data_IF_923994498729
#
_entry.id   IF_923994498729
#
_cell.length_a   1.000
_cell.length_b   1.000
_cell.length_c   1.000
_cell.angle_alpha   90.00
_cell.angle_beta   90.00
_cell.angle_gamma   90.00
#
_symmetry.space_group_name_H-M   'P 1'
#
loop_
_entity.id
_entity.type
_entity.pdbx_description
1 polymer ?
#
# COMPACT_ATOMS: atom_id res chain seq x y z
N UNK A 1 -1.59 9.76 39.58
CA UNK A 1 -1.75 10.26 37.85
C UNK A 1 -1.43 9.04 36.88
N UNK A 2 -2.05 9.01 35.98
CA UNK A 2 -2.44 7.58 34.76
C UNK A 2 -2.14 8.97 33.79
N UNK A 3 -0.94 8.56 32.88
CA UNK A 3 -0.64 9.11 31.87
C UNK A 3 -0.49 8.08 30.35
N UNK A 4 -0.55 8.61 29.38
CA UNK A 4 -0.64 7.75 28.51
C UNK A 4 1.11 7.21 28.07
N UNK A 5 1.00 5.81 28.06
CA UNK A 5 2.20 5.00 27.71
C UNK A 5 3.09 5.41 26.11
N UNK A 6 3.90 5.82 26.31
CA UNK A 6 4.85 6.43 24.83
C UNK A 6 4.78 4.68 23.87
N UNK A 7 4.15 4.80 22.78
CA UNK A 7 3.88 6.45 21.97
C UNK A 7 2.86 7.07 21.70
N UNK A 8 2.32 7.39 22.62
CA UNK A 8 1.19 7.85 22.78
C UNK A 8 1.08 8.91 23.14
N UNK A 9 0.13 10.09 22.93
CA UNK A 9 0.76 11.58 23.74
C UNK A 9 -0.96 11.80 23.87
N UNK A 10 -1.26 12.68 25.06
CA UNK A 10 -2.37 12.81 25.82
C UNK A 10 -2.39 13.51 26.96
N UNK A 11 -3.15 14.43 27.54
CA UNK A 11 -3.14 14.76 28.90
C UNK A 11 -3.26 13.21 29.75
N UNK A 12 -3.00 13.83 30.60
CA UNK A 12 -2.89 13.05 32.14
C UNK A 12 -4.07 13.21 33.12
N UNK A 13 -4.76 12.24 33.66
CA UNK A 13 -5.50 11.88 34.76
C UNK A 13 -5.18 11.46 35.57
N UNK A 14 -6.31 12.00 36.68
CA UNK A 14 -6.36 11.30 38.21
C UNK A 14 -6.65 10.14 38.57
N UNK A 15 -6.45 9.10 39.24
CA UNK A 15 -7.25 8.38 39.96
C UNK A 15 -7.55 8.70 41.52
N UNK A 16 -8.98 8.68 42.08
CA UNK A 16 -8.95 9.04 43.35
C UNK A 16 -9.22 8.22 44.14
N UNK A 17 -9.29 7.57 45.67
CA UNK A 17 -10.01 7.14 46.26
C UNK A 17 -10.53 7.50 47.83
N UNK A 18 -11.98 7.43 48.20
CA UNK A 18 -12.68 8.21 48.81
C UNK A 18 -11.65 8.13 50.09
N UNK A 19 -11.84 9.17 50.80
CA UNK A 19 -10.88 9.74 52.16
C UNK A 19 -11.79 8.76 53.47
N UNK A 20 -12.81 8.29 53.08
CA UNK A 20 -13.49 7.19 53.87
C UNK A 20 -13.41 5.95 54.24
N UNK A 21 -12.89 5.70 52.94
CA UNK A 21 -12.44 4.35 52.47
C UNK A 21 -11.97 3.18 53.43
N UNK A 22 -12.61 2.05 54.15
CA UNK A 22 -12.13 1.07 55.03
C UNK A 22 -12.75 -0.54 54.56
N UNK A 23 -13.29 -0.57 53.29
CA UNK A 23 -13.21 -1.58 52.69
C UNK A 23 -11.84 -1.91 51.44
N UNK A 24 -11.47 -2.95 51.98
CA UNK A 24 -9.96 -3.27 50.76
C UNK A 24 -10.25 -3.54 49.65
N UNK A 25 -11.41 -3.74 49.22
CA UNK A 25 -11.99 -3.96 48.15
C UNK A 25 -12.38 -2.79 46.96
N UNK A 26 -12.38 -1.90 47.47
CA UNK A 26 -12.93 -0.72 47.07
C UNK A 26 -11.58 -0.35 45.98
N UNK A 27 -12.18 -0.18 44.74
CA UNK A 27 -10.75 0.42 43.69
C UNK A 27 -11.21 1.74 43.75
N UNK A 28 -10.00 2.12 43.08
CA UNK A 28 -9.61 3.29 42.68
C UNK A 28 -10.45 4.37 41.59
N UNK A 29 -11.39 4.80 41.93
CA UNK A 29 -12.07 5.78 40.55
C UNK A 29 -11.16 6.75 39.64
N UNK A 30 -11.32 6.42 38.20
CA UNK A 30 -10.43 7.12 37.50
C UNK A 30 -11.51 7.35 35.90
N UNK A 31 -10.72 8.30 35.85
CA UNK A 31 -11.16 8.35 34.01
C UNK A 31 -10.03 8.16 32.97
N UNK A 32 -9.68 7.50 32.48
CA UNK A 32 -8.70 7.25 30.93
C UNK A 32 -8.80 8.31 30.39
N UNK A 33 -7.19 9.00 30.29
CA UNK A 33 -6.77 10.14 29.26
C UNK A 33 -6.93 9.68 27.80
N UNK A 34 -7.40 10.56 26.98
CA UNK A 34 -7.83 10.16 25.58
C UNK A 34 -5.80 10.17 25.27
N UNK A 35 -5.79 9.04 24.38
CA UNK A 35 -4.35 8.64 23.90
C UNK A 35 -4.30 8.62 22.40
N UNK A 36 -3.60 9.49 22.08
CA UNK A 36 -3.04 9.57 20.36
C UNK A 36 -2.03 9.55 20.13
N UNK A 37 -1.86 8.45 18.92
CA UNK A 37 -0.33 8.21 18.42
C UNK A 37 -0.01 10.18 17.79
N UNK A 38 1.22 10.27 18.61
CA UNK A 38 2.39 11.81 18.09
C UNK A 38 2.55 11.34 16.68
N UNK A 39 3.18 10.26 16.47
CA UNK A 39 4.16 10.39 15.24
C UNK A 39 3.99 8.94 15.17
N UNK A 40 4.49 8.82 13.64
CA UNK A 40 4.48 7.74 13.10
C UNK A 40 5.80 7.42 12.13
N UNK A 41 7.20 7.12 12.59
CA UNK A 41 8.41 7.66 11.50
C UNK A 41 8.22 6.32 10.68
N UNK A 42 8.76 6.55 9.88
CA UNK A 42 9.02 5.70 8.46
C UNK A 42 10.18 4.82 8.81
N UNK A 43 10.44 3.24 8.58
CA UNK A 43 11.44 2.26 8.52
C UNK A 43 12.17 2.70 8.17
N UNK A 44 13.57 2.68 8.60
CA UNK A 44 14.53 2.99 8.11
C UNK A 44 15.64 1.60 8.09
N UNK A 45 15.88 0.85 6.83
CA UNK A 45 16.04 1.69 5.84
C UNK A 45 14.46 1.51 4.84
N UNK A 46 14.01 2.36 4.22
CA UNK A 46 12.58 2.44 3.58
C UNK A 46 13.10 1.07 2.51
N UNK A 47 11.35 0.35 2.32
CA UNK A 47 11.33 -0.38 1.63
C UNK A 47 11.24 0.00 0.14
N UNK A 48 11.58 -0.74 -0.76
CA UNK A 48 11.81 -1.00 -2.09
C UNK A 48 10.48 -0.45 -2.84
N UNK A 49 10.68 0.12 -3.33
CA UNK A 49 9.36 0.57 -4.35
C UNK A 49 8.61 1.67 -3.90
N UNK A 50 8.78 3.09 -3.04
CA UNK A 50 8.32 4.12 -2.55
C UNK A 50 9.16 4.63 -2.28
N UNK A 51 9.01 6.08 -2.38
CA UNK A 51 9.90 7.33 -2.94
C UNK A 51 9.31 8.16 -2.20
N UNK A 52 9.45 9.56 -1.62
CA UNK A 52 8.87 10.89 -1.12
C UNK A 52 9.21 11.73 -2.53
N UNK A 53 8.27 12.47 -2.64
CA UNK A 53 7.69 13.51 -3.98
C UNK A 53 8.54 15.08 -2.75
N UNK A 54 8.71 16.03 -3.53
CA UNK A 54 9.49 17.03 -3.36
C UNK A 54 8.31 17.90 -2.75
N UNK A 55 7.14 17.61 -2.14
CA UNK A 55 6.06 17.70 -0.77
C UNK A 55 5.99 17.13 -0.17
N UNK A 56 6.97 16.28 0.21
CA UNK A 56 6.72 15.03 0.87
C UNK A 56 5.29 13.67 1.30
N UNK A 57 4.94 14.66 0.05
CA UNK A 57 4.16 13.23 0.03
C UNK A 57 4.67 11.88 -0.79
N UNK A 58 3.87 10.72 -0.62
CA UNK A 58 4.46 9.21 -1.16
C UNK A 58 3.86 8.62 -2.68
N UNK A 59 4.87 8.17 -2.89
CA UNK A 59 4.80 7.89 -4.45
C UNK A 59 5.19 6.13 -4.59
N UNK A 60 4.52 5.35 -5.44
CA UNK A 60 5.46 4.37 -5.83
C UNK A 60 6.40 5.13 -6.95
N UNK A 61 8.10 4.57 -6.88
CA UNK A 61 9.21 4.58 -7.02
C UNK A 61 9.25 4.55 -8.92
N UNK A 62 10.14 4.58 -9.55
CA UNK A 62 10.50 4.61 -10.67
C UNK A 62 10.44 3.06 -11.17
N UNK A 63 10.03 2.20 -11.76
CA UNK A 63 9.80 1.00 -11.95
C UNK A 63 8.55 0.42 -11.30
N UNK A 64 7.90 1.32 -10.19
CA UNK A 64 6.88 0.22 -9.46
C UNK A 64 5.46 1.31 -9.60
N UNK A 65 4.67 0.53 -9.60
CA UNK A 65 2.75 0.73 -9.57
C UNK A 65 1.65 0.33 -8.92
N UNK A 66 1.03 1.06 -8.86
CA UNK A 66 0.16 0.47 -7.87
C UNK A 66 -0.70 1.74 -7.18
N UNK A 67 -1.55 0.99 -6.44
CA UNK A 67 -2.41 2.25 -4.97
C UNK A 67 -1.15 2.10 -3.85
N UNK A 68 -1.21 2.87 -3.57
CA UNK A 68 0.46 3.50 -2.10
C UNK A 68 -0.49 3.62 -1.42
N UNK A 69 -0.06 2.48 -0.23
CA UNK A 69 -1.10 2.74 0.46
C UNK A 69 0.03 3.05 2.53
N UNK A 70 -0.06 3.72 3.10
CA UNK A 70 0.89 3.77 4.38
C UNK A 70 -0.22 3.64 5.73
N UNK A 71 0.58 2.55 6.41
CA UNK A 71 -0.53 2.39 8.21
C UNK A 71 0.82 2.45 8.91
N UNK A 72 0.30 2.98 9.76
CA UNK A 72 0.99 2.96 11.28
C UNK A 72 0.75 1.88 12.17
N UNK A 73 1.94 0.76 11.99
CA UNK A 73 1.97 -0.49 13.04
C UNK A 73 2.51 -0.13 14.31
N UNK A 74 1.52 -0.97 15.73
CA UNK A 74 2.33 -1.05 16.39
C UNK A 74 3.21 -2.52 16.72
N UNK A 75 3.98 -2.42 17.03
CA UNK A 75 5.00 -3.47 17.21
C UNK A 75 4.93 -4.30 18.71
N UNK A 76 5.52 -5.07 18.39
CA UNK A 76 6.00 -5.32 20.46
C UNK A 76 6.64 -4.42 21.10
N UNK A 77 6.60 -4.26 22.39
CA UNK A 77 7.38 -3.10 23.26
C UNK A 77 6.73 -1.76 22.98
N UNK A 78 5.66 -1.70 21.95
CA UNK A 78 4.86 -0.50 21.96
C UNK A 78 5.78 0.59 21.09
N UNK A 79 6.36 -0.12 20.39
CA UNK A 79 6.50 0.40 19.27
C UNK A 79 6.04 0.83 18.03
N UNK A 80 6.42 1.72 17.18
CA UNK A 80 5.66 2.43 16.27
C UNK A 80 6.29 2.69 15.18
N UNK A 81 5.86 1.95 13.52
CA UNK A 81 7.02 2.38 12.66
C UNK A 81 5.30 2.21 11.40
N UNK A 82 5.87 2.89 10.32
CA UNK A 82 5.24 3.06 9.35
C UNK A 82 5.38 1.53 7.97
N UNK A 83 4.07 0.98 7.88
CA UNK A 83 4.09 -0.08 6.59
C UNK A 83 4.27 0.48 5.23
N UNK A 84 4.55 0.02 4.45
CA UNK A 84 4.15 0.71 3.18
C UNK A 84 4.01 -0.37 2.72
N UNK A 85 2.73 -0.21 1.57
CA UNK A 85 2.20 -1.74 0.75
C UNK A 85 1.50 -0.85 -0.25
N UNK A 86 1.41 -2.05 -1.31
CA UNK A 86 0.68 -1.55 -2.70
C UNK A 86 1.68 -0.92 -3.73
N UNK A 87 2.70 -0.46 -3.78
CA UNK A 87 3.28 -0.27 -4.84
C UNK A 87 4.01 -1.87 -5.19
N UNK A 88 4.20 -2.24 -6.62
CA UNK A 88 4.80 -3.48 -7.21
C UNK A 88 5.31 -3.01 -8.16
N UNK A 89 6.56 -4.11 -8.71
CA UNK A 89 7.30 -3.83 -10.01
C UNK A 89 6.33 -3.65 -11.02
N UNK A 90 6.88 -3.10 -12.31
CA UNK A 90 6.44 -2.82 -13.22
C UNK A 90 6.72 -4.51 -13.59
N UNK A 91 5.78 -5.14 -14.79
CA UNK A 91 5.94 -6.22 -15.16
C UNK A 91 5.89 -6.05 -16.68
N UNK A 92 6.17 -7.08 -17.59
CA UNK A 92 5.82 -6.93 -19.27
C UNK A 92 4.61 -7.52 -18.79
N UNK A 93 3.80 -7.01 -20.51
CA UNK A 93 2.87 -7.68 -20.98
C UNK A 93 3.11 -8.75 -21.89
N UNK A 94 2.31 -9.49 -21.81
CA UNK A 94 2.21 -10.85 -22.64
C UNK A 94 1.01 -11.46 -23.16
N UNK A 95 0.66 -11.87 -24.56
CA UNK A 95 -0.02 -12.05 -25.02
C UNK A 95 -1.15 -13.41 -24.49
N UNK A 96 -2.27 -12.42 -24.73
CA UNK A 96 -3.54 -13.59 -23.94
C UNK A 96 -3.09 -15.00 -24.70
N UNK A 97 -3.44 -16.19 -23.84
CA UNK A 97 -3.27 -16.98 -24.53
C UNK A 97 -4.65 -17.66 -25.62
N UNK A 98 -3.89 -18.79 -26.14
CA UNK A 98 -4.20 -19.34 -27.82
C UNK A 98 -5.88 -19.40 -27.43
N UNK A 99 -6.17 -19.88 -26.14
CA UNK A 99 -7.66 -19.95 -25.70
C UNK A 99 -8.96 -18.53 -26.08
N UNK A 100 -7.98 -17.59 -25.77
CA UNK A 100 -8.90 -16.12 -25.38
C UNK A 100 -8.30 -15.67 -26.64
N UNK A 101 -7.45 -15.53 -27.68
CA UNK A 101 -7.21 -14.98 -28.70
C UNK A 101 -6.47 -16.26 -30.05
N UNK A 102 -7.39 -16.19 -30.76
CA UNK A 102 -7.10 -17.39 -31.88
C UNK A 102 -5.66 -16.57 -33.09
N UNK A 103 -4.65 -17.28 -32.16
CA UNK A 103 -3.90 -16.54 -33.10
C UNK A 103 -3.24 -17.87 -34.66
N UNK A 104 -4.29 -18.04 -34.98
CA UNK A 104 -4.43 -18.86 -36.46
C UNK A 104 -4.88 -17.83 -37.10
N UNK A 105 -5.91 -16.72 -36.48
CA UNK A 105 -6.85 -15.63 -37.41
C UNK A 105 -5.80 -14.53 -37.35
N UNK A 106 -5.18 -14.08 -36.31
CA UNK A 106 -4.52 -12.78 -36.18
C UNK A 106 -2.86 -13.08 -35.70
N UNK A 107 -2.16 -12.62 -36.21
CA UNK A 107 -0.87 -11.70 -36.39
C UNK A 107 -0.50 -11.05 -34.82
N UNK A 108 -0.31 -11.78 -34.34
CA UNK A 108 0.16 -10.80 -32.72
C UNK A 108 2.23 -10.73 -32.70
N UNK A 109 2.87 -11.08 -33.37
CA UNK A 109 4.02 -11.04 -33.51
C UNK A 109 4.70 -9.72 -32.78
N UNK A 110 3.98 -8.34 -33.55
CA UNK A 110 4.71 -7.40 -32.74
C UNK A 110 4.38 -7.11 -30.73
N UNK A 111 3.72 -8.01 -30.29
CA UNK A 111 2.84 -8.24 -29.61
C UNK A 111 3.49 -8.58 -28.10
N UNK A 112 4.44 -10.02 -28.67
CA UNK A 112 4.48 -10.87 -27.49
C UNK A 112 4.99 -10.62 -26.00
N UNK A 113 5.83 -9.16 -25.95
CA UNK A 113 6.50 -8.92 -25.05
C UNK A 113 6.22 -6.91 -25.16
N UNK A 114 5.51 -7.13 -24.22
CA UNK A 114 5.70 -5.42 -24.24
C UNK A 114 6.08 -4.53 -22.65
N UNK A 115 6.50 -3.47 -22.64
CA UNK A 115 6.95 -2.57 -21.91
C UNK A 115 5.93 -2.11 -21.23
N UNK A 116 5.20 -1.53 -20.18
CA UNK A 116 4.58 -0.90 -19.32
C UNK A 116 4.20 0.26 -20.42
N UNK A 117 2.99 0.74 -20.51
CA UNK A 117 2.63 1.87 -21.58
C UNK A 117 2.92 1.66 -22.82
N UNK A 118 3.52 0.40 -23.35
CA UNK A 118 3.59 0.19 -24.92
C UNK A 118 2.04 0.02 -25.46
N UNK A 119 2.51 -0.43 -27.01
CA UNK A 119 1.34 -0.93 -27.63
C UNK A 119 1.80 -1.50 -28.85
N UNK A 120 1.55 -2.22 -29.36
CA UNK A 120 1.61 -2.61 -30.84
C UNK A 120 0.06 -2.72 -31.72
N UNK A 121 0.96 -3.33 -32.51
CA UNK A 121 -0.39 -3.04 -34.06
C UNK A 121 -0.70 -4.88 -33.64
N UNK A 122 -1.95 -5.16 -34.20
CA UNK A 122 -2.44 -6.43 -34.37
C UNK A 122 -2.93 -6.70 -35.65
N UNK A 123 -2.74 -7.16 -36.39
CA UNK A 123 -2.88 -7.46 -38.05
C UNK A 123 -3.83 -8.71 -38.26
N UNK A 124 -4.62 -9.42 -39.49
CA UNK A 124 -5.24 -10.20 -39.29
C UNK A 124 -4.12 -11.02 -40.60
N UNK A 125 -3.75 -12.42 -40.24
CA UNK A 125 -3.37 -12.93 -40.95
C UNK A 125 -3.63 -13.82 -42.10
N UNK A 126 -2.85 -13.13 -43.16
CA UNK A 126 -2.71 -13.14 -44.68
C UNK A 126 -2.35 -14.71 -45.13
N UNK A 127 -2.39 -15.24 -46.20
CA UNK A 127 -3.90 -14.51 -46.91
C UNK A 127 -4.68 -14.68 -46.60
N UNK A 128 -5.05 -15.62 -45.95
CA UNK A 128 -6.67 -16.34 -45.58
C UNK A 128 -7.23 -15.53 -44.94
N UNK A 129 -7.01 -14.37 -44.21
CA UNK A 129 -7.75 -13.70 -43.59
C UNK A 129 -7.25 -12.36 -44.14
N UNK A 130 -8.20 -11.24 -43.95
CA UNK A 130 -8.01 -9.84 -44.39
C UNK A 130 -8.61 -8.82 -43.48
N UNK A 131 -8.49 -7.76 -43.70
CA UNK A 131 -9.01 -6.95 -42.46
C UNK A 131 -8.03 -5.75 -41.83
N UNK A 132 -8.50 -4.58 -41.74
CA UNK A 132 -7.90 -3.38 -40.54
C UNK A 132 -6.89 -3.50 -39.55
N UNK A 133 -5.81 -2.79 -39.56
CA UNK A 133 -4.72 -3.08 -38.50
C UNK A 133 -5.97 -2.45 -37.02
N UNK A 134 -5.56 -3.41 -36.39
CA UNK A 134 -5.93 -3.30 -34.42
C UNK A 134 -5.01 -2.95 -33.82
N UNK A 135 -4.54 -2.60 -32.48
CA UNK A 135 -3.83 -1.92 -31.57
C UNK A 135 -3.93 -2.53 -30.14
N UNK A 136 -2.73 -3.32 -29.53
CA UNK A 136 -2.85 -3.60 -28.13
C UNK A 136 -2.30 -3.00 -27.50
N UNK A 137 -2.68 -2.90 -26.49
CA UNK A 137 -1.92 -1.72 -25.32
C UNK A 137 -1.35 -2.75 -24.06
N UNK A 138 -0.27 -2.47 -23.43
CA UNK A 138 0.27 -2.64 -21.52
C UNK A 138 -0.16 -1.61 -21.20
N UNK A 139 -0.98 -1.00 -20.06
CA UNK A 139 -1.42 -0.49 -19.45
C UNK A 139 -0.58 -0.07 -18.51
#
# INVERSE_FOLDING_TARGET
EIRCKFPYEGPATVGNCPSGNTDPSVQVQYTLPDCSLLSCPDPSPLPAGYVQDDHGGWQCSPGYAGTLSRVCMLGEACTVSASFSGCHPLANCTIPDHRVLDTCKYDVSLCEVLEPGESCEVHCRAPLYNGGVGSGRCP
#
